data_IF_825601184782
#
_entry.id   IF_825601184782
#
_cell.length_a   1.000
_cell.length_b   1.000
_cell.length_c   1.000
_cell.angle_alpha   90.00
_cell.angle_beta   90.00
_cell.angle_gamma   90.00
#
_symmetry.space_group_name_H-M   'P 1'
#
loop_
_entity.id
_entity.type
_entity.pdbx_description
1 polymer ?
#
# COMPACT_ATOMS: atom_id res chain seq x y z
N UNK A 1 7.05 24.83 -2.55
CA UNK A 1 5.82 23.35 -2.50
C UNK A 1 6.61 22.42 -1.63
N UNK A 2 5.86 21.94 -0.71
CA UNK A 2 6.80 21.72 0.42
C UNK A 2 5.84 20.06 0.50
N UNK A 3 5.32 19.96 -0.17
CA UNK A 3 4.75 18.71 -0.13
C UNK A 3 4.09 18.08 -1.58
N UNK A 4 4.34 16.42 -1.58
CA UNK A 4 3.79 15.67 -3.06
C UNK A 4 3.48 14.42 -2.68
N UNK A 5 2.92 14.24 -3.70
CA UNK A 5 2.07 12.82 -4.11
C UNK A 5 2.53 11.99 -4.70
N UNK A 6 2.82 10.20 -5.19
CA UNK A 6 2.60 9.76 -6.52
C UNK A 6 1.16 8.64 -6.39
N UNK A 7 0.88 8.65 -7.50
CA UNK A 7 -0.42 7.64 -7.74
C UNK A 7 0.31 6.34 -8.10
N UNK A 8 1.75 5.74 -8.40
CA UNK A 8 2.44 4.69 -8.66
C UNK A 8 2.56 4.08 -7.69
N UNK A 9 3.12 2.72 -7.14
CA UNK A 9 3.44 2.04 -6.23
C UNK A 9 4.93 2.32 -5.97
N UNK A 10 5.41 3.24 -6.51
CA UNK A 10 7.28 3.66 -6.50
C UNK A 10 7.41 4.52 -5.67
N UNK A 11 6.82 5.07 -4.76
CA UNK A 11 7.42 6.28 -3.74
C UNK A 11 8.50 6.23 -3.02
N UNK A 12 9.13 5.08 -2.99
CA UNK A 12 10.69 5.14 -2.82
C UNK A 12 11.27 5.59 -3.26
N UNK A 13 11.57 6.17 -4.90
CA UNK A 13 12.36 6.53 -5.42
C UNK A 13 12.42 8.09 -5.13
N UNK A 14 11.64 8.37 -4.94
CA UNK A 14 11.64 10.01 -4.29
C UNK A 14 11.80 10.00 -3.01
N UNK A 15 11.47 9.07 -1.63
CA UNK A 15 11.64 8.98 -0.63
C UNK A 15 13.51 8.23 -0.46
N UNK A 16 13.95 7.94 -1.47
CA UNK A 16 15.33 7.48 -1.25
C UNK A 16 16.16 8.61 -1.72
N UNK A 17 16.09 9.51 -2.63
CA UNK A 17 16.32 10.68 -3.08
C UNK A 17 16.28 11.41 -1.82
N UNK A 18 14.71 11.84 -1.18
CA UNK A 18 15.17 12.95 -0.19
C UNK A 18 16.12 12.24 1.01
N UNK A 19 16.45 11.28 1.01
CA UNK A 19 17.40 10.49 2.08
C UNK A 19 18.66 11.15 1.84
N UNK A 20 18.84 10.43 0.83
CA UNK A 20 20.44 10.79 -0.04
C UNK A 20 20.67 11.84 -0.18
N UNK A 21 19.73 13.00 -0.36
CA UNK A 21 19.66 14.33 -0.07
C UNK A 21 19.81 14.97 1.38
N UNK A 22 19.54 14.01 1.91
CA UNK A 22 18.94 14.75 3.60
C UNK A 22 18.32 16.02 3.22
N UNK A 23 17.10 15.95 2.78
CA UNK A 23 16.35 16.59 2.75
C UNK A 23 15.10 16.41 3.46
N UNK A 24 14.90 16.91 5.00
CA UNK A 24 13.83 16.80 5.87
C UNK A 24 12.34 17.93 5.59
N UNK A 25 12.85 18.82 5.13
CA UNK A 25 11.43 19.82 4.93
C UNK A 25 10.29 19.62 3.70
N UNK A 26 10.37 18.18 3.34
CA UNK A 26 9.23 17.94 1.97
C UNK A 26 8.76 16.54 2.76
N UNK A 27 6.83 17.13 2.50
CA UNK A 27 6.11 15.76 2.51
C UNK A 27 5.43 14.96 1.56
N UNK A 28 5.60 13.89 1.84
CA UNK A 28 5.42 12.59 0.72
C UNK A 28 4.60 11.69 1.37
N UNK A 29 3.28 11.51 0.54
CA UNK A 29 2.58 10.22 0.60
C UNK A 29 2.43 9.34 -0.81
N UNK A 30 2.50 8.14 -0.52
CA UNK A 30 2.98 7.29 -1.45
C UNK A 30 1.93 5.88 -1.82
N UNK A 31 1.76 5.30 -2.81
CA UNK A 31 0.72 3.78 -2.42
C UNK A 31 2.28 2.64 -2.22
N UNK A 32 1.41 1.60 -1.91
CA UNK A 32 1.44 0.43 -1.74
C UNK A 32 2.70 0.06 -0.71
N UNK A 33 2.79 -1.03 0.05
CA UNK A 33 3.75 -1.67 1.20
C UNK A 33 4.49 -2.55 0.53
N UNK A 34 5.24 -2.21 -0.31
CA UNK A 34 6.83 -2.26 -0.77
C UNK A 34 7.41 -2.30 0.38
N UNK A 35 8.42 -2.71 0.37
CA UNK A 35 9.64 -2.97 1.45
C UNK A 35 10.42 -1.94 1.53
N UNK A 36 10.55 -1.12 0.69
CA UNK A 36 11.66 -0.16 -0.09
C UNK A 36 10.53 1.53 0.74
N UNK A 37 9.15 1.30 0.25
CA UNK A 37 8.37 2.22 0.83
C UNK A 37 8.16 2.36 1.80
N UNK A 38 8.23 0.87 2.98
CA UNK A 38 7.85 1.37 4.34
C UNK A 38 9.49 1.48 4.75
N UNK A 39 10.34 1.07 4.20
CA UNK A 39 11.98 1.74 4.74
C UNK A 39 11.56 3.04 4.94
N UNK A 40 11.29 4.10 3.73
CA UNK A 40 10.91 5.38 3.41
C UNK A 40 10.05 5.94 4.65
N UNK A 41 9.07 5.00 5.08
CA UNK A 41 7.91 5.41 5.63
C UNK A 41 9.22 5.55 7.19
N UNK A 42 9.39 5.06 7.64
CA UNK A 42 10.16 4.37 8.75
C UNK A 42 11.89 5.18 9.45
N UNK A 43 11.85 5.99 7.99
CA UNK A 43 13.30 7.04 8.06
C UNK A 43 12.44 8.26 7.70
N UNK A 44 11.29 8.63 7.77
CA UNK A 44 10.62 9.78 7.90
C UNK A 44 10.38 10.78 6.44
N UNK A 45 10.89 10.18 5.26
CA UNK A 45 11.40 10.68 3.98
C UNK A 45 9.92 10.20 3.16
N UNK A 46 9.16 9.61 4.04
CA UNK A 46 7.30 9.17 3.31
C UNK A 46 6.68 9.34 4.74
N UNK A 47 5.69 10.07 4.75
CA UNK A 47 4.67 10.81 5.77
C UNK A 47 3.62 9.60 6.17
N UNK A 48 3.17 9.16 4.75
CA UNK A 48 1.83 8.01 4.51
C UNK A 48 2.23 7.12 3.09
N UNK A 49 1.18 5.98 3.67
CA UNK A 49 1.53 5.20 2.20
C UNK A 49 -0.43 4.48 2.58
N UNK A 50 -0.85 4.40 1.70
CA UNK A 50 -2.32 4.30 1.22
C UNK A 50 -2.32 2.60 0.38
N UNK A 51 -2.95 1.71 1.63
CA UNK A 51 -2.69 0.21 1.25
C UNK A 51 -4.07 -0.22 0.45
N UNK A 52 -4.01 -1.29 -0.35
CA UNK A 52 -5.16 -1.66 -1.09
C UNK A 52 -5.29 -3.33 -0.95
N UNK A 53 -4.58 -3.83 0.00
CA UNK A 53 -4.93 -5.19 0.60
C UNK A 53 -4.89 -6.34 -1.25
N UNK A 54 -3.24 -6.11 -1.89
CA UNK A 54 -3.10 -6.53 -3.23
C UNK A 54 -3.50 -8.01 -2.51
N UNK A 55 -2.95 -8.67 -1.79
CA UNK A 55 -3.04 -10.46 -1.75
C UNK A 55 -4.95 -10.75 -1.13
N UNK A 56 -5.39 -10.39 -0.66
CA UNK A 56 -7.13 -10.28 -0.62
C UNK A 56 -7.88 -10.09 -1.51
N UNK A 57 -7.16 -9.18 -2.44
CA UNK A 57 -7.43 -8.96 -4.33
C UNK A 57 -7.40 -10.63 -4.80
N UNK A 58 -5.72 -10.76 -4.84
CA UNK A 58 -5.47 -12.13 -5.53
C UNK A 58 -6.16 -13.30 -5.44
N UNK A 59 -6.84 -13.37 -4.02
CA UNK A 59 -7.14 -14.32 -3.27
C UNK A 59 -8.53 -14.92 -3.60
N UNK A 60 -9.49 -13.37 -3.50
CA UNK A 60 -11.25 -13.16 -3.95
C UNK A 60 -11.05 -12.94 -5.76
N UNK A 61 -10.36 -12.95 -6.21
CA UNK A 61 -10.13 -13.18 -7.15
C UNK A 61 -10.06 -14.47 -8.04
N UNK A 62 -9.30 -15.75 -7.75
CA UNK A 62 -9.50 -17.50 -7.69
C UNK A 62 -10.83 -17.44 -7.24
N UNK A 63 -10.84 -16.98 -5.93
CA UNK A 63 -12.11 -17.37 -5.32
C UNK A 63 -13.30 -17.14 -6.41
N UNK A 64 -13.71 -16.42 -6.93
CA UNK A 64 -14.49 -15.98 -7.72
C UNK A 64 -14.80 -16.98 -8.99
N UNK A 65 -13.57 -17.37 -9.48
CA UNK A 65 -13.15 -18.16 -10.58
C UNK A 65 -13.60 -19.36 -10.32
N UNK A 66 -13.66 -19.88 -8.79
CA UNK A 66 -14.21 -21.01 -8.59
C UNK A 66 -15.64 -21.23 -8.81
N UNK A 67 -16.24 -19.85 -7.20
CA UNK A 67 -17.47 -19.80 -7.18
C UNK A 67 -18.26 -20.00 -8.64
N UNK A 68 -18.05 -19.43 -9.73
CA UNK A 68 -18.93 -19.03 -10.44
C UNK A 68 -19.06 -19.77 -11.40
N UNK A 69 -18.35 -20.99 -12.08
CA UNK A 69 -18.22 -21.49 -13.21
C UNK A 69 -18.36 -23.30 -12.73
N UNK A 70 -17.93 -23.52 -11.16
CA UNK A 70 -17.66 -25.08 -10.80
C UNK A 70 -18.83 -24.80 -9.93
N UNK A 71 -18.58 -23.78 -8.87
CA UNK A 71 -19.98 -24.01 -7.58
C UNK A 71 -21.42 -23.21 -8.02
N UNK A 72 -21.31 -22.52 -9.26
CA UNK A 72 -22.59 -21.89 -10.05
C UNK A 72 -23.20 -20.93 -8.89
N UNK A 73 -22.62 -20.35 -8.38
CA UNK A 73 -22.77 -19.44 -7.05
C UNK A 73 -22.74 -18.09 -8.01
N UNK A 74 -23.91 -16.97 -7.73
CA UNK A 74 -23.74 -15.50 -7.77
C UNK A 74 -22.37 -14.73 -7.48
N UNK A 75 -21.82 -14.22 -8.07
CA UNK A 75 -20.82 -13.79 -7.41
C UNK A 75 -20.85 -11.74 -7.38
N UNK A 76 -20.04 -11.33 -7.16
CA UNK A 76 -20.25 -9.36 -6.90
C UNK A 76 -19.72 -9.03 -8.25
N UNK A 77 -20.08 -8.26 -8.84
CA UNK A 77 -20.01 -7.63 -10.06
C UNK A 77 -18.40 -6.28 -9.73
N UNK A 78 -18.54 -5.79 -8.59
CA UNK A 78 -17.84 -4.57 -8.20
C UNK A 78 -17.45 -4.85 -6.51
N UNK A 79 -16.25 -5.40 -6.32
CA UNK A 79 -15.34 -5.61 -5.08
C UNK A 79 -14.23 -4.54 -5.15
N UNK A 80 -14.81 -3.05 -4.41
CA UNK A 80 -14.03 -1.81 -3.95
C UNK A 80 -13.06 -2.55 -2.75
N UNK A 81 -11.96 -2.06 -2.99
CA UNK A 81 -11.21 -2.47 -1.68
C UNK A 81 -10.96 -1.17 -1.06
N UNK A 82 -10.51 -1.45 0.68
CA UNK A 82 -10.64 -0.48 1.79
C UNK A 82 -9.47 0.33 0.71
N UNK A 83 -9.37 1.78 1.18
CA UNK A 83 -8.18 2.66 1.30
C UNK A 83 -7.78 2.89 2.81
N UNK A 84 -6.66 2.28 2.67
CA UNK A 84 -6.09 2.18 4.34
C UNK A 84 -4.61 3.19 4.28
N UNK A 85 -5.09 4.02 5.11
CA UNK A 85 -3.78 4.93 5.44
C UNK A 85 -3.27 4.34 6.67
N UNK A 86 -1.58 4.25 5.58
CA UNK A 86 -0.76 4.02 7.30
C UNK A 86 0.74 4.70 7.43
N UNK A 87 0.73 5.02 8.76
CA UNK A 87 1.88 5.71 8.80
C UNK A 87 2.47 5.08 10.21
N UNK A 88 4.05 5.88 10.45
CA UNK A 88 5.46 4.90 11.01
C UNK A 88 4.72 4.49 12.63
N UNK A 89 3.62 5.11 12.85
CA UNK A 89 2.83 4.56 14.34
C UNK A 89 2.46 2.78 13.94
N UNK A 90 1.36 2.89 12.78
CA UNK A 90 0.19 1.77 12.75
C UNK A 90 0.82 0.66 11.45
N UNK A 91 2.24 0.76 10.90
CA UNK A 91 2.19 0.20 9.60
C UNK A 91 2.81 -1.39 10.56
N UNK A 92 3.27 -1.21 11.79
CA UNK A 92 3.93 -2.99 12.04
C UNK A 92 2.64 -3.67 12.26
N UNK A 93 1.97 -3.10 13.07
CA UNK A 93 0.40 -3.72 13.61
C UNK A 93 -0.33 -4.06 12.49
N UNK A 94 -0.21 -3.36 11.15
CA UNK A 94 -1.25 -3.59 9.72
C UNK A 94 -0.14 -4.96 9.01
N UNK A 95 0.98 -4.62 9.38
CA UNK A 95 1.52 -5.75 8.41
C UNK A 95 2.11 -7.02 9.83
N UNK A 96 1.44 -7.04 10.75
CA UNK A 96 1.51 -8.32 11.19
C UNK A 96 0.48 -9.23 11.23
N UNK A 97 -0.84 -7.99 11.58
CA UNK A 97 -2.25 -8.62 11.09
C UNK A 97 -2.32 -9.41 10.11
N UNK A 98 -1.37 -9.06 8.95
CA UNK A 98 -1.40 -9.70 7.42
C UNK A 98 -0.51 -10.81 7.07
N UNK A 99 0.50 -11.00 7.90
CA UNK A 99 1.40 -11.95 7.78
C UNK A 99 0.87 -13.47 7.99
N UNK A 100 0.81 -14.08 6.58
CA UNK A 100 0.24 -15.79 6.98
C UNK A 100 1.40 -16.40 7.47
#
# INVERSE_FOLDING_TARGET
>A
ITCGITFNSKVYIVGEYLIGHNMKNFKLIGYDLLRRNVSCLKEGAVDFLIAQQPTAQGYSGVESLCNHPIFKKEVKQCNYMPITLLAVENVDFYLDAHKK
#
